data_IF_629967876580
#
_entry.id   IF_629967876580
#
_cell.length_a   1.000
_cell.length_b   1.000
_cell.length_c   1.000
_cell.angle_alpha   90.00
_cell.angle_beta   90.00
_cell.angle_gamma   90.00
#
_symmetry.space_group_name_H-M   'P 1'
#
loop_
_entity.id
_entity.type
_entity.pdbx_description
1 polymer ?
#
# COMPACT_ATOMS: atom_id res chain seq x y z
N UNK A 1 -1.46 6.38 7.35
CA UNK A 1 -1.66 7.23 6.09
C UNK A 1 -2.81 6.56 6.01
N UNK A 2 -4.17 7.10 5.77
CA UNK A 2 -5.42 5.92 5.72
C UNK A 2 -5.91 5.52 4.30
N UNK A 3 -5.54 4.27 3.91
CA UNK A 3 -5.79 3.87 2.86
C UNK A 3 -7.11 4.06 2.17
N UNK A 4 -8.22 4.64 3.14
CA UNK A 4 -9.49 4.77 2.37
C UNK A 4 -9.93 6.03 2.29
N UNK A 5 -9.15 7.04 2.85
CA UNK A 5 -9.35 8.66 2.94
C UNK A 5 -10.08 8.75 1.49
N UNK A 6 -9.81 8.50 0.45
CA UNK A 6 -10.32 8.75 -0.72
C UNK A 6 -11.08 8.01 -1.16
N UNK A 7 -11.79 7.22 -0.69
CA UNK A 7 -13.09 5.87 -1.40
C UNK A 7 -14.59 7.22 -1.16
N UNK A 8 -14.92 7.27 -2.30
CA UNK A 8 -16.21 8.56 -2.68
C UNK A 8 -17.39 6.89 -2.25
N UNK A 9 -18.34 7.64 -1.63
CA UNK A 9 -19.49 6.62 -1.46
C UNK A 9 -20.20 6.35 -2.72
N UNK A 10 -20.64 5.53 -2.98
CA UNK A 10 -21.49 5.01 -4.09
C UNK A 10 -22.90 5.49 -3.42
N UNK A 11 -24.12 5.50 -4.03
CA UNK A 11 -25.47 5.50 -3.62
C UNK A 11 -26.31 4.77 -4.48
N UNK A 12 -26.41 3.75 -4.42
CA UNK A 12 -27.25 2.42 -4.78
C UNK A 12 -28.38 3.35 -5.05
N UNK A 13 -29.58 2.72 -6.26
CA UNK A 13 -31.08 2.89 -6.11
C UNK A 13 -31.82 2.99 -5.29
N UNK A 14 -31.31 2.01 -3.96
CA UNK A 14 -31.95 1.75 -2.91
C UNK A 14 -32.04 2.93 -2.03
N UNK A 15 -31.35 3.68 -1.83
CA UNK A 15 -30.52 4.89 -0.90
C UNK A 15 -29.54 4.50 -0.04
N UNK A 16 -28.65 2.88 -0.49
CA UNK A 16 -27.81 2.64 0.78
C UNK A 16 -26.57 2.95 -0.05
N UNK A 17 -26.30 3.65 0.93
CA UNK A 17 -24.68 4.28 0.97
C UNK A 17 -23.67 2.99 0.84
N UNK A 18 -23.30 2.90 -0.55
CA UNK A 18 -21.94 2.20 -0.37
C UNK A 18 -20.11 2.59 -0.39
N UNK A 19 -19.33 2.00 0.19
CA UNK A 19 -18.22 2.42 0.21
C UNK A 19 -17.46 2.18 -1.29
N UNK A 20 -17.08 3.02 -1.87
CA UNK A 20 -15.98 2.68 -3.12
C UNK A 20 -14.66 1.63 -2.84
N UNK A 21 -14.33 0.68 -3.99
CA UNK A 21 -12.93 -0.21 -3.82
C UNK A 21 -12.01 1.02 -3.57
N UNK A 22 -10.90 0.65 -2.97
CA UNK A 22 -9.74 1.42 -3.40
C UNK A 22 -8.79 0.83 -4.50
N UNK A 23 -8.45 1.77 -5.47
CA UNK A 23 -7.44 1.36 -6.52
C UNK A 23 -5.64 1.90 -6.07
N UNK A 24 -5.16 0.54 -5.49
CA UNK A 24 -3.41 1.11 -5.91
C UNK A 24 -2.83 2.05 -6.95
N UNK A 25 -2.24 2.84 -7.01
CA UNK A 25 -1.65 3.20 -7.94
C UNK A 25 0.15 2.13 -8.11
N UNK A 26 0.34 2.15 -9.38
CA UNK A 26 1.42 1.46 -9.60
C UNK A 26 2.74 2.24 -9.39
N UNK A 27 3.41 1.74 -8.23
CA UNK A 27 4.75 2.49 -7.49
C UNK A 27 5.87 2.31 -8.52
N UNK A 28 6.27 2.75 -9.08
CA UNK A 28 7.69 2.68 -10.06
C UNK A 28 8.66 2.33 -8.82
N UNK A 29 10.21 1.98 -9.14
CA UNK A 29 11.23 1.92 -8.63
C UNK A 29 11.72 3.66 -8.59
N UNK A 30 12.55 3.69 -7.47
CA UNK A 30 13.04 4.99 -7.56
C UNK A 30 14.45 4.93 -7.18
N UNK A 31 15.46 5.40 -7.10
CA UNK A 31 16.91 5.71 -6.62
C UNK A 31 17.12 6.04 -4.99
N UNK A 32 15.68 6.60 -4.73
CA UNK A 32 15.30 6.65 -3.45
C UNK A 32 14.76 4.84 -2.50
N UNK A 33 14.18 4.18 -3.20
CA UNK A 33 13.72 3.24 -2.52
C UNK A 33 14.96 2.50 -1.35
N UNK A 34 14.63 1.71 -0.28
CA UNK A 34 15.88 0.58 -0.21
C UNK A 34 15.56 -0.32 -0.45
N UNK A 35 16.49 -1.61 0.03
CA UNK A 35 16.10 -2.92 -0.69
C UNK A 35 16.64 -3.69 0.81
N UNK A 36 15.75 -4.69 0.87
CA UNK A 36 15.95 -5.36 2.46
C UNK A 36 15.93 -7.00 1.94
N UNK A 37 16.86 -7.65 3.08
CA UNK A 37 16.34 -8.88 2.64
C UNK A 37 15.52 -9.26 4.05
N UNK A 38 14.74 -9.93 3.37
CA UNK A 38 13.54 -10.46 4.44
C UNK A 38 14.30 -11.88 5.55
N UNK A 39 13.78 -11.42 6.90
CA UNK A 39 14.10 -12.45 7.48
C UNK A 39 12.95 -13.62 7.90
N UNK A 40 13.35 -14.93 8.85
CA UNK A 40 12.42 -15.69 9.03
C UNK A 40 11.51 -15.41 10.04
N UNK A 41 9.90 -15.52 9.85
CA UNK A 41 9.35 -14.65 10.41
C UNK A 41 8.58 -13.27 10.22
N UNK A 42 9.40 -12.79 9.15
CA UNK A 42 9.38 -11.25 8.89
C UNK A 42 7.91 -11.10 8.18
N UNK A 43 6.96 -9.84 8.72
CA UNK A 43 6.11 -9.32 8.28
C UNK A 43 5.94 -7.95 7.59
N UNK A 44 4.66 -8.05 6.11
CA UNK A 44 4.65 -6.18 5.86
C UNK A 44 4.29 -5.36 7.42
N UNK A 45 3.51 -5.79 7.74
CA UNK A 45 3.03 -4.72 8.83
C UNK A 45 4.28 -4.41 9.99
N UNK A 46 5.00 -5.25 10.06
CA UNK A 46 6.25 -4.83 10.87
C UNK A 46 6.85 -4.12 10.36
N UNK A 47 7.85 -4.20 9.27
CA UNK A 47 8.27 -3.64 7.91
C UNK A 47 8.19 -2.16 7.77
N UNK A 48 6.42 -2.15 7.87
CA UNK A 48 6.01 -0.55 7.68
C UNK A 48 5.61 0.03 8.53
N UNK A 49 5.78 -0.20 10.28
CA UNK A 49 5.85 0.08 11.05
C UNK A 49 7.38 0.77 11.61
N UNK A 50 8.37 0.05 11.51
CA UNK A 50 9.92 0.07 11.26
C UNK A 50 10.46 1.32 10.64
N UNK A 51 9.52 1.25 8.86
CA UNK A 51 10.16 2.00 7.89
C UNK A 51 9.45 3.58 7.96
N UNK A 52 8.05 3.02 8.36
CA UNK A 52 7.25 4.18 8.19
C UNK A 52 5.98 4.63 9.06
N UNK A 53 6.92 4.25 10.37
CA UNK A 53 5.91 4.72 11.65
C UNK A 53 4.56 4.16 11.09
N UNK A 54 4.14 3.09 10.46
CA UNK A 54 2.23 3.02 10.58
C UNK A 54 2.27 1.69 10.15
N UNK A 55 2.11 0.74 10.49
CA UNK A 55 1.68 -0.49 10.44
C UNK A 55 0.67 -0.79 8.84
N UNK A 56 -0.37 0.30 9.35
CA UNK A 56 -1.36 0.46 8.04
C UNK A 56 -0.93 0.41 6.79
N UNK A 57 0.10 1.17 6.56
CA UNK A 57 1.19 1.03 5.31
C UNK A 57 1.89 0.20 4.46
N UNK A 58 1.44 -1.02 5.46
CA UNK A 58 1.97 -2.51 4.75
C UNK A 58 1.42 -2.40 2.80
N UNK A 59 0.43 -2.01 2.90
CA UNK A 59 -0.02 -2.18 1.56
C UNK A 59 0.78 -1.49 0.44
N UNK A 60 1.91 -0.60 0.69
CA UNK A 60 2.77 0.51 -0.16
C UNK A 60 3.83 -0.99 -0.44
N UNK A 61 4.44 -1.46 0.30
CA UNK A 61 5.74 -2.41 0.21
C UNK A 61 4.99 -3.84 -0.67
N UNK A 62 3.65 -4.26 0.07
CA UNK A 62 3.17 -4.80 -0.74
C UNK A 62 2.67 -4.77 -2.62
N UNK A 63 2.17 -3.71 -2.66
CA UNK A 63 1.68 -2.54 -3.79
C UNK A 63 3.68 -3.08 -4.90
N UNK A 64 5.30 -2.00 -4.26
CA UNK A 64 5.72 -1.74 -4.91
C UNK A 64 6.70 -3.36 -5.27
N UNK A 65 6.27 -4.65 -4.68
CA UNK A 65 6.81 -5.73 -4.81
C UNK A 65 5.97 -7.03 -5.42
N UNK A 66 4.45 -6.44 -5.85
CA UNK A 66 3.71 -7.23 -6.59
C UNK A 66 3.23 -8.21 -6.03
N UNK A 67 3.06 -7.77 -4.40
CA UNK A 67 2.72 -8.89 -3.36
C UNK A 67 1.31 -8.76 -2.89
N UNK A 68 0.30 -9.63 -3.30
CA UNK A 68 -1.04 -9.09 -4.08
C UNK A 68 -1.74 -10.35 -3.27
N UNK A 69 -1.52 -11.48 -2.59
CA UNK A 69 -1.95 -12.74 -2.63
C UNK A 69 -2.38 -12.64 -1.09
N UNK A 70 -2.98 -12.18 -0.78
CA UNK A 70 -3.81 -11.79 0.98
C UNK A 70 -3.10 -12.26 2.10
N UNK A 71 -1.59 -12.15 2.04
CA UNK A 71 -0.92 -13.07 3.02
C UNK A 71 0.23 -11.59 3.78
N UNK A 72 0.46 -11.38 4.63
CA UNK A 72 1.39 -10.63 5.48
C UNK A 72 2.38 -11.26 5.31
N UNK A 73 3.14 -12.46 5.44
CA UNK A 73 3.94 -13.13 5.32
C UNK A 73 4.85 -12.97 4.41
N UNK A 74 6.10 -12.15 4.48
CA UNK A 74 7.20 -12.43 3.14
C UNK A 74 7.67 -13.49 3.51
N UNK A 75 8.23 -13.85 2.02
CA UNK A 75 9.01 -15.08 1.87
C UNK A 75 10.98 -15.34 2.63
N UNK A 76 11.21 -15.76 3.29
CA UNK A 76 12.55 -15.42 4.19
C UNK A 76 13.41 -15.65 2.94
N UNK A 77 14.76 -14.87 3.42
CA UNK A 77 15.70 -15.01 2.33
C UNK A 77 15.44 -13.62 1.09
N UNK A 78 14.03 -13.67 0.34
CA UNK A 78 13.43 -12.71 -0.26
C UNK A 78 14.40 -11.25 -0.37
N UNK A 79 14.47 -10.20 -1.66
CA UNK A 79 14.56 -9.11 -1.45
C UNK A 79 13.42 -8.47 -1.38
N UNK A 80 13.10 -7.48 -0.78
CA UNK A 80 12.02 -6.83 -0.42
C UNK A 80 12.22 -5.52 -0.82
N UNK A 81 11.73 -4.48 -1.92
CA UNK A 81 11.57 -2.91 -2.02
C UNK A 81 11.02 -2.10 -1.33
N UNK A 82 11.32 -1.03 -0.59
CA UNK A 82 10.93 -0.55 0.33
C UNK A 82 10.78 0.78 -0.07
N UNK A 83 9.97 1.49 -0.98
CA UNK A 83 9.62 2.52 -1.34
C UNK A 83 9.76 4.57 0.02
N UNK A 84 10.47 4.96 -0.14
CA UNK A 84 10.06 5.98 0.84
C UNK A 84 9.58 6.99 0.53
N UNK A 85 9.78 7.62 -1.01
CA UNK A 85 8.50 8.65 -1.29
C UNK A 85 7.44 8.47 -1.12
N UNK A 86 6.99 8.49 0.15
CA UNK A 86 4.99 8.11 0.40
C UNK A 86 4.45 9.38 0.19
N UNK A 87 4.86 10.21 -0.06
CA UNK A 87 4.18 11.58 -0.47
C UNK A 87 3.99 11.75 -1.69
N UNK A 88 4.61 10.86 -2.86
CA UNK A 88 4.54 11.08 -4.43
C UNK A 88 3.14 9.78 -4.61
N UNK A 89 3.45 8.54 -3.16
CA UNK A 89 2.68 7.82 -3.34
C UNK A 89 1.01 8.26 -3.18
N UNK A 90 0.96 8.94 -1.66
CA UNK A 90 -0.24 9.24 -1.71
C UNK A 90 -1.08 10.50 -2.85
N UNK A 91 -0.03 11.14 -3.62
CA UNK A 91 -0.82 12.29 -4.17
C UNK A 91 -1.33 11.51 -5.74
N UNK A 92 -0.70 10.05 -6.10
CA UNK A 92 -1.05 8.93 -6.89
C UNK A 92 -1.73 8.15 -6.36
N UNK A 93 -2.78 8.04 -5.49
CA UNK A 93 -3.17 7.21 -4.78
C UNK A 93 -4.75 8.27 -4.63
N UNK A 94 -4.52 9.66 -4.41
CA UNK A 94 -5.56 10.48 -4.24
C UNK A 94 -5.84 10.86 -5.53
N UNK A 95 -5.37 10.79 -6.73
CA UNK A 95 -5.41 11.35 -7.75
C UNK A 95 -6.19 10.09 -8.60
N UNK A 96 -5.50 8.57 -8.77
CA UNK A 96 -6.44 7.67 -8.94
C UNK A 96 -7.68 7.38 -8.39
N UNK A 97 -8.27 7.64 -7.27
CA UNK A 97 -9.30 7.45 -6.81
C UNK A 97 -10.32 8.61 -6.59
N UNK A 98 -9.75 9.87 -6.94
CA UNK A 98 -10.78 11.38 -7.46
C UNK A 98 -10.66 11.45 -8.94
N UNK A 99 -10.19 10.94 -9.51
CA UNK A 99 -10.72 11.28 -10.87
C UNK A 99 -11.35 9.80 -11.65
N UNK A 100 -11.78 9.23 -10.89
CA UNK A 100 -12.93 7.96 -11.16
C UNK A 100 -14.39 8.15 -10.99
#
# INVERSE_FOLDING_TARGET
MDRYKYNMPKIKKDAKKIQGQTIYPPIMPKSTDLYIVVRDGQRMDTLANEYYGDPSMWWIIAQANNVSKGTLFLRPGSQIRIPQDISSIDAALRKINMER
#
